data_IF_130960482786
#
_entry.id   IF_130960482786
#
_cell.length_a   1.000
_cell.length_b   1.000
_cell.length_c   1.000
_cell.angle_alpha   90.00
_cell.angle_beta   90.00
_cell.angle_gamma   90.00
#
_symmetry.space_group_name_H-M   'P 1'
#
loop_
_entity.id
_entity.type
_entity.pdbx_description
1 polymer ?
#
# COMPACT_ATOMS: atom_id res chain seq x y z
N UNK A 1 6.15 -23.90 4.42
CA UNK A 1 5.05 -23.59 4.82
C UNK A 1 4.49 -22.48 5.89
N UNK A 2 4.23 -23.25 7.37
CA UNK A 2 4.31 -21.86 8.05
C UNK A 2 4.99 -21.20 8.95
N UNK A 3 6.25 -21.07 8.15
CA UNK A 3 7.29 -19.92 8.35
C UNK A 3 7.09 -18.83 7.41
N UNK A 4 6.43 -19.18 6.82
CA UNK A 4 6.33 -18.32 5.52
C UNK A 4 4.45 -17.57 5.77
N UNK A 5 3.55 -18.25 6.25
CA UNK A 5 2.34 -17.90 6.49
C UNK A 5 2.83 -16.76 8.15
N UNK A 6 3.75 -17.25 8.90
CA UNK A 6 4.01 -16.30 10.21
C UNK A 6 4.73 -15.19 10.06
N UNK A 7 5.34 -15.47 8.67
CA UNK A 7 6.13 -14.06 8.08
C UNK A 7 5.03 -12.77 8.06
N UNK A 8 3.62 -13.24 7.11
CA UNK A 8 2.84 -12.87 6.67
C UNK A 8 1.68 -11.66 7.69
N UNK A 9 1.75 -12.40 8.88
CA UNK A 9 0.80 -12.29 9.68
C UNK A 9 1.04 -10.25 9.99
N UNK A 10 1.96 -10.20 9.97
CA UNK A 10 1.88 -8.38 10.42
C UNK A 10 1.56 -7.40 9.18
N UNK A 11 1.99 -7.89 8.33
CA UNK A 11 1.69 -7.03 6.39
C UNK A 11 -0.14 -6.97 7.13
N UNK A 12 -1.02 -8.30 7.05
CA UNK A 12 -2.20 -8.65 7.16
C UNK A 12 -3.19 -7.55 8.76
N UNK A 13 -2.34 -7.32 9.36
CA UNK A 13 -2.33 -6.81 10.85
C UNK A 13 -2.31 -5.30 10.51
N UNK A 14 -1.59 -4.74 9.33
CA UNK A 14 -1.39 -3.20 9.10
C UNK A 14 -2.54 -3.08 7.86
N UNK A 15 -2.12 -4.24 7.05
CA UNK A 15 -3.65 -4.39 6.13
C UNK A 15 -4.86 -4.01 6.41
N UNK A 16 -4.97 -4.54 8.13
CA UNK A 16 -6.52 -4.66 8.63
C UNK A 16 -6.89 -3.29 9.19
N UNK A 17 -5.29 -3.00 10.10
CA UNK A 17 -5.41 -1.44 10.61
C UNK A 17 -6.04 -0.49 9.19
N UNK A 18 -5.41 -0.83 8.06
CA UNK A 18 -5.88 0.40 7.15
C UNK A 18 -7.48 0.34 6.77
N UNK A 19 -7.45 -0.98 6.11
CA UNK A 19 -9.23 -1.45 6.30
C UNK A 19 -9.82 -0.81 7.29
N UNK A 20 -9.89 -0.96 8.56
CA UNK A 20 -10.01 0.15 9.63
C UNK A 20 -10.51 1.29 9.85
N UNK A 21 -9.48 2.06 8.47
CA UNK A 21 -9.57 3.01 8.61
C UNK A 21 -10.26 3.78 7.71
N UNK A 22 -10.28 2.68 6.58
CA UNK A 22 -11.36 2.91 5.61
C UNK A 22 -12.54 3.24 6.34
N UNK A 23 -13.02 1.90 6.77
CA UNK A 23 -14.14 2.38 7.88
C UNK A 23 -14.85 3.74 8.40
N UNK A 24 -13.83 3.92 9.52
CA UNK A 24 -13.57 5.15 9.78
C UNK A 24 -13.99 6.52 9.64
N UNK A 25 -13.59 6.33 8.43
CA UNK A 25 -13.51 7.84 6.79
C UNK A 25 -15.00 7.46 6.79
N UNK A 26 -15.09 6.57 6.37
CA UNK A 26 -16.92 6.51 5.56
C UNK A 26 -17.70 6.51 6.74
N UNK A 27 -17.73 6.65 7.64
CA UNK A 27 -18.64 6.86 8.80
C UNK A 27 -18.80 8.41 9.34
N UNK A 28 -17.59 9.17 9.14
CA UNK A 28 -17.27 10.08 9.23
C UNK A 28 -16.88 10.63 10.54
N UNK A 29 -16.35 9.25 11.03
CA UNK A 29 -15.55 9.59 12.46
C UNK A 29 -14.67 10.52 13.04
N UNK A 30 -13.68 10.13 11.52
CA UNK A 30 -12.19 10.92 11.69
C UNK A 30 -12.05 11.53 10.31
N UNK A 31 -12.80 12.67 10.40
CA UNK A 31 -12.64 13.94 9.35
C UNK A 31 -11.15 14.61 9.49
N UNK A 32 -10.20 14.45 8.60
CA UNK A 32 -9.07 14.64 7.83
C UNK A 32 -9.12 14.99 6.49
N UNK A 33 -8.54 16.47 6.25
CA UNK A 33 -8.84 17.00 4.88
C UNK A 33 -7.34 16.30 4.43
N UNK A 34 -7.89 15.86 2.99
CA UNK A 34 -7.12 14.85 1.99
C UNK A 34 -5.93 15.13 1.43
N UNK A 35 -4.85 14.18 1.16
CA UNK A 35 -4.01 14.31 0.54
C UNK A 35 -2.63 15.02 1.06
N UNK A 36 -2.71 15.97 2.43
CA UNK A 36 -1.88 16.14 3.30
C UNK A 36 -0.78 15.06 3.47
N UNK A 37 0.53 15.10 4.21
CA UNK A 37 1.31 13.65 5.10
C UNK A 37 0.55 14.53 6.13
N UNK A 38 0.61 13.55 7.68
CA UNK A 38 0.34 14.02 8.49
C UNK A 38 1.04 13.08 9.71
N UNK A 39 1.10 13.45 10.78
CA UNK A 39 1.52 12.36 11.81
C UNK A 39 0.26 11.38 12.52
N UNK A 40 0.94 9.91 12.36
CA UNK A 40 -0.36 8.60 12.35
C UNK A 40 -1.57 8.89 13.55
N UNK A 41 -2.88 9.20 13.17
CA UNK A 41 -3.50 9.46 14.64
C UNK A 41 -3.48 8.82 15.90
N UNK A 42 -2.83 7.97 16.05
CA UNK A 42 -2.60 7.24 17.00
C UNK A 42 -1.09 8.03 18.11
N UNK A 43 -0.65 9.43 17.33
CA UNK A 43 -0.40 10.27 18.21
C UNK A 43 1.33 9.77 18.38
N UNK A 44 1.89 8.41 17.84
CA UNK A 44 2.72 7.76 18.13
C UNK A 44 4.06 7.82 16.99
N UNK A 45 3.72 9.15 16.52
CA UNK A 45 5.12 9.90 15.42
C UNK A 45 5.25 9.81 14.03
N UNK A 46 4.41 8.28 13.52
CA UNK A 46 4.38 7.36 12.33
C UNK A 46 3.83 8.65 11.34
N UNK A 47 4.84 8.79 10.54
CA UNK A 47 4.20 9.25 8.96
C UNK A 47 3.38 8.70 8.70
N UNK A 48 2.12 9.47 8.04
CA UNK A 48 0.83 8.92 7.67
C UNK A 48 0.30 9.60 6.72
N UNK A 49 -0.68 9.28 5.47
CA UNK A 49 -1.54 9.93 4.22
C UNK A 49 -2.31 9.25 4.02
N UNK A 50 -3.34 9.57 3.65
CA UNK A 50 -4.45 9.02 2.91
C UNK A 50 -5.12 9.90 2.22
N UNK A 51 -5.97 9.34 1.19
CA UNK A 51 -7.00 9.99 -0.13
C UNK A 51 -7.99 9.09 -0.57
N UNK A 52 -8.94 9.91 -0.85
CA UNK A 52 -10.16 9.18 -1.59
C UNK A 52 -10.29 10.31 -3.04
N UNK A 53 -9.45 9.36 -4.05
CA UNK A 53 -9.05 10.15 -5.16
C UNK A 53 -10.72 10.45 -6.11
N UNK A 54 -11.32 9.88 -5.72
CA UNK A 54 -12.52 9.65 -6.40
C UNK A 54 -13.84 10.14 -5.15
N UNK A 55 -13.62 10.37 -4.18
CA UNK A 55 -14.31 10.58 -3.16
C UNK A 55 -14.77 9.27 -2.13
N UNK A 56 -15.36 10.05 -0.82
CA UNK A 56 -15.90 9.28 0.36
C UNK A 56 -16.91 8.25 0.08
N UNK A 57 -17.46 8.69 -0.86
CA UNK A 57 -19.02 7.88 -1.08
C UNK A 57 -18.93 7.08 -2.63
N UNK A 58 -18.12 6.67 -2.99
CA UNK A 58 -17.34 5.53 -3.74
C UNK A 58 -17.12 4.06 -3.75
N UNK A 59 -16.61 4.36 -2.18
CA UNK A 59 -15.93 3.36 -1.41
C UNK A 59 -17.58 2.39 -0.89
N UNK A 60 -18.49 3.24 -0.68
CA UNK A 60 -19.96 2.75 -0.44
C UNK A 60 -20.10 1.81 -0.88
N UNK A 61 -20.27 1.97 -1.85
CA UNK A 61 -21.27 1.07 -3.39
C UNK A 61 -20.56 -0.04 -3.60
N UNK A 62 -19.41 -0.85 -3.19
CA UNK A 62 -19.20 -2.15 -3.72
C UNK A 62 -18.89 -3.24 -2.98
N UNK A 63 -20.03 -4.20 -3.13
CA UNK A 63 -20.07 -5.78 -2.55
C UNK A 63 -18.78 -5.97 -2.55
N UNK A 64 -17.51 -5.64 -3.32
CA UNK A 64 -16.44 -6.59 -3.65
C UNK A 64 -15.30 -5.44 -4.03
N UNK A 65 -13.93 -4.83 -3.22
CA UNK A 65 -12.89 -4.39 -3.52
C UNK A 65 -11.48 -5.22 -4.30
N UNK A 66 -11.00 -4.82 -5.35
CA UNK A 66 -9.39 -5.47 -5.24
C UNK A 66 -8.45 -4.38 -4.53
N UNK A 67 -7.62 -5.10 -3.44
CA UNK A 67 -6.83 -4.08 -2.79
C UNK A 67 -5.16 -4.61 -3.41
N UNK A 68 -4.29 -3.42 -2.97
CA UNK A 68 -2.86 -3.97 -3.44
C UNK A 68 -2.27 -2.92 -1.90
N UNK A 69 -1.22 -4.47 -1.19
CA UNK A 69 -0.58 -3.87 0.28
C UNK A 69 0.87 -3.91 -0.41
N UNK A 70 1.53 -2.69 -0.42
CA UNK A 70 3.14 -2.75 -0.42
C UNK A 70 3.68 -2.69 0.96
N UNK A 71 4.80 -3.62 1.10
CA UNK A 71 5.51 -3.35 2.13
C UNK A 71 6.87 -3.29 1.95
N UNK A 72 7.37 -2.47 1.69
CA UNK A 72 9.19 -1.87 1.97
C UNK A 72 9.90 -2.13 3.15
N UNK A 73 10.34 -3.04 3.20
CA UNK A 73 12.00 -3.56 4.49
C UNK A 73 12.60 -1.56 3.78
N UNK A 74 12.99 -0.94 4.66
CA UNK A 74 13.80 0.04 4.38
C UNK A 74 15.50 -0.20 4.70
N UNK A 75 16.19 0.19 3.84
CA UNK A 75 17.99 0.01 3.88
C UNK A 75 18.09 0.88 5.39
N UNK A 76 19.24 0.45 6.01
CA UNK A 76 19.59 1.28 7.29
C UNK A 76 20.48 2.77 6.51
N UNK A 77 19.84 3.71 7.16
CA UNK A 77 20.68 4.93 6.67
C UNK A 77 20.46 5.10 5.17
N UNK A 78 19.32 5.57 4.67
CA UNK A 78 18.69 5.61 3.34
C UNK A 78 19.27 7.10 3.36
N UNK A 79 20.08 7.51 2.44
CA UNK A 79 20.72 8.92 2.07
C UNK A 79 19.26 10.35 1.98
N UNK A 80 19.29 11.09 2.48
CA UNK A 80 18.32 12.25 2.61
C UNK A 80 18.03 12.51 0.99
N UNK A 81 18.71 12.04 0.16
CA UNK A 81 18.31 12.89 -1.72
C UNK A 81 17.13 11.67 -2.09
N UNK A 82 17.12 10.05 -1.60
CA UNK A 82 16.36 8.99 -2.42
C UNK A 82 14.95 9.44 -1.08
N UNK A 83 15.00 9.73 0.46
CA UNK A 83 13.95 9.85 1.11
C UNK A 83 13.14 10.91 0.47
N UNK A 84 13.78 12.15 -0.35
CA UNK A 84 13.28 13.36 -0.80
C UNK A 84 12.84 12.80 -2.23
N UNK A 85 13.35 11.98 -2.65
CA UNK A 85 12.96 11.38 -4.50
C UNK A 85 11.82 10.81 -4.10
N UNK A 86 11.34 9.82 -2.86
CA UNK A 86 10.52 8.74 -2.45
C UNK A 86 9.17 10.03 -2.49
N UNK A 87 9.72 11.21 -1.83
CA UNK A 87 8.44 11.78 -1.06
C UNK A 87 7.99 12.65 -2.62
N UNK A 88 8.74 13.50 -3.51
CA UNK A 88 8.63 13.62 -5.02
C UNK A 88 8.01 12.70 -5.45
N UNK A 89 8.20 11.13 -5.90
CA UNK A 89 7.23 10.46 -6.43
C UNK A 89 5.76 9.79 -5.90
N UNK A 90 5.96 9.79 -4.78
CA UNK A 90 4.71 9.51 -3.72
C UNK A 90 3.49 10.97 -4.02
N UNK A 91 4.52 11.80 -4.21
CA UNK A 91 3.11 13.15 -4.37
C UNK A 91 2.81 13.73 -6.10
N UNK A 92 3.48 12.51 -6.88
CA UNK A 92 3.47 12.95 -8.30
C UNK A 92 2.35 11.73 -8.54
N UNK A 93 2.34 10.54 -8.22
CA UNK A 93 1.60 9.67 -7.83
C UNK A 93 0.04 9.79 -7.61
N UNK A 94 0.04 10.66 -6.52
CA UNK A 94 -1.38 10.99 -5.82
C UNK A 94 -1.92 11.63 -6.68
N UNK A 95 -1.17 12.57 -7.78
CA UNK A 95 -1.99 13.31 -8.62
C UNK A 95 -2.97 12.64 -9.95
N UNK A 96 -2.34 11.66 -10.04
CA UNK A 96 -2.97 10.48 -10.96
C UNK A 96 -3.84 9.24 -10.59
N UNK A 97 -4.53 9.45 -9.32
CA UNK A 97 -4.96 8.13 -8.58
C UNK A 97 -6.49 8.23 -9.39
N UNK A 98 -6.95 9.00 -9.41
CA UNK A 98 -8.13 9.32 -9.88
C UNK A 98 -8.15 8.52 -11.37
N UNK A 99 -7.44 9.28 -12.35
CA UNK A 99 -7.42 8.40 -13.30
C UNK A 99 -7.41 7.03 -13.43
N UNK A 100 -6.68 6.08 -12.49
CA UNK A 100 -6.61 5.20 -12.29
C UNK A 100 -7.99 4.29 -11.36
N UNK A 101 -9.12 5.31 -11.59
CA UNK A 101 -10.19 4.82 -10.50
C UNK A 101 -9.75 3.86 -9.13
N UNK A 102 -8.59 4.61 -8.41
CA UNK A 102 -8.64 4.40 -7.19
C UNK A 102 -8.98 5.33 -6.11
N UNK A 103 -9.85 4.30 -5.61
CA UNK A 103 -11.12 4.87 -4.06
C UNK A 103 -10.32 4.88 -3.34
N UNK A 104 -9.50 4.07 -2.59
CA UNK A 104 -8.46 4.53 -1.50
C UNK A 104 -7.15 4.26 -1.74
N UNK A 105 -6.39 5.64 -1.30
CA UNK A 105 -4.68 5.57 -1.23
C UNK A 105 -4.36 5.33 -0.05
N UNK A 106 -3.75 4.99 1.06
CA UNK A 106 -2.43 5.77 2.26
C UNK A 106 -1.73 4.82 2.53
N UNK A 107 -0.81 5.76 2.33
CA UNK A 107 1.03 5.75 2.75
C UNK A 107 1.31 5.81 4.03
N UNK A 108 2.17 4.98 4.64
CA UNK A 108 2.29 5.16 6.02
C UNK A 108 3.83 4.39 6.19
N UNK A 109 4.39 5.33 7.18
CA UNK A 109 5.11 4.29 8.12
C UNK A 109 4.75 3.03 8.73
N UNK A 110 5.84 1.98 8.94
CA UNK A 110 4.93 0.53 10.27
C UNK A 110 5.21 1.23 11.55
N UNK A 111 6.74 1.57 11.41
CA UNK A 111 6.85 2.45 13.15
C UNK A 111 7.90 3.47 12.86
N UNK A 112 7.83 4.26 13.71
CA UNK A 112 8.66 5.83 13.32
C UNK A 112 9.76 5.73 12.91
N UNK A 113 9.82 6.15 11.59
CA UNK A 113 11.32 6.11 10.77
C UNK A 113 11.54 4.85 10.10
N UNK A 114 11.03 4.11 10.05
CA UNK A 114 10.95 2.65 10.14
C UNK A 114 10.42 2.24 8.63
N UNK A 115 10.16 0.86 8.21
CA UNK A 115 9.46 -0.03 7.58
C UNK A 115 8.85 1.00 6.63
N UNK A 116 8.26 1.11 5.13
CA UNK A 116 7.15 1.49 4.66
C UNK A 116 5.91 0.53 4.02
N UNK A 117 4.44 1.39 4.20
CA UNK A 117 3.17 0.30 3.71
C UNK A 117 2.41 1.34 2.97
N UNK A 118 2.08 1.03 1.85
CA UNK A 118 0.79 1.59 1.36
C UNK A 118 -0.29 1.01 1.05
N UNK A 119 -1.27 1.11 1.32
CA UNK A 119 -2.69 -0.04 1.42
C UNK A 119 -3.33 0.87 -0.39
N UNK A 120 -3.79 0.29 -1.09
CA UNK A 120 -4.61 0.53 -2.69
C UNK A 120 -5.90 0.24 -2.64
N UNK A 121 -6.86 0.77 -2.74
CA UNK A 121 -8.26 -0.30 -2.95
C UNK A 121 -8.83 0.53 -4.27
N UNK A 122 -9.24 -0.71 -5.07
CA UNK A 122 -9.68 -0.39 -6.41
C UNK A 122 -11.08 -1.10 -6.43
N UNK A 123 -11.94 -0.90 -7.32
CA UNK A 123 -13.65 -1.70 -7.84
C UNK A 123 -12.97 -2.63 -8.52
N UNK A 124 -12.35 -2.80 -9.77
CA UNK A 124 -11.65 -3.31 -10.77
C UNK A 124 -10.49 -4.06 -10.57
N UNK A 125 -9.88 -4.98 -11.68
CA UNK A 125 -8.65 -5.63 -11.52
C UNK A 125 -7.56 -4.75 -12.06
N UNK A 126 -8.89 -4.35 -13.35
CA UNK A 126 -7.76 -3.38 -14.50
C UNK A 126 -7.36 -2.16 -13.96
N UNK A 127 -7.39 -1.70 -12.54
CA UNK A 127 -6.69 -0.65 -12.47
C UNK A 127 -5.99 -0.38 -11.76
N UNK A 128 -5.38 -2.32 -11.07
CA UNK A 128 -4.02 -2.27 -10.46
C UNK A 128 -2.82 -2.73 -11.77
N UNK A 129 -3.38 -3.56 -12.84
CA UNK A 129 -2.39 -3.13 -14.14
C UNK A 129 -2.02 -1.61 -14.46
N UNK A 130 -2.99 -0.73 -14.60
CA UNK A 130 -3.36 0.57 -15.29
C UNK A 130 -2.21 1.10 -14.51
N UNK A 131 -2.13 1.49 -13.11
CA UNK A 131 -1.48 2.18 -12.24
C UNK A 131 -0.15 1.51 -12.16
N UNK A 132 0.09 0.44 -12.08
CA UNK A 132 1.60 -0.67 -12.44
C UNK A 132 2.15 0.00 -13.38
N UNK A 133 1.46 0.72 -15.03
CA UNK A 133 1.82 1.05 -15.59
C UNK A 133 2.06 2.59 -15.96
N UNK A 134 1.73 3.30 -14.85
CA UNK A 134 1.92 4.66 -15.07
C UNK A 134 2.94 5.36 -15.09
N UNK A 135 2.42 6.29 -15.43
CA UNK A 135 3.79 7.38 -15.63
C UNK A 135 4.35 7.52 -14.21
N UNK A 136 5.63 6.79 -13.85
CA UNK A 136 6.85 7.64 -12.39
C UNK A 136 6.72 6.21 -11.84
N UNK A 137 5.82 5.35 -12.33
CA UNK A 137 5.79 4.40 -10.83
C UNK A 137 6.80 3.45 -11.18
N UNK A 138 6.95 3.19 -13.04
CA UNK A 138 8.20 2.05 -13.03
C UNK A 138 9.52 3.04 -12.97
N UNK A 139 9.63 4.55 -13.03
CA UNK A 139 10.59 5.01 -12.40
C UNK A 139 11.21 4.97 -10.76
N UNK A 140 9.92 4.88 -10.43
CA UNK A 140 9.84 4.54 -8.89
C UNK A 140 10.16 3.10 -8.36
N UNK A 141 10.12 2.40 -9.47
CA UNK A 141 10.64 0.36 -8.82
C UNK A 141 12.14 0.83 -9.56
N UNK A 142 12.53 1.17 -10.89
CA UNK A 142 13.49 1.13 -11.04
C UNK A 142 14.98 1.99 -10.46
N UNK A 143 14.71 3.15 -10.49
CA UNK A 143 15.27 4.17 -9.90
C UNK A 143 15.53 4.33 -8.97
N UNK A 144 14.50 4.47 -7.86
CA UNK A 144 14.58 5.26 -6.66
C UNK A 144 14.38 3.57 -5.73
N UNK A 145 13.50 2.86 -5.49
CA UNK A 145 13.31 1.40 -4.92
C UNK A 145 14.69 0.85 -4.50
N UNK A 146 15.67 0.57 -5.55
CA UNK A 146 17.23 0.30 -4.87
C UNK A 146 17.82 0.65 -4.16
N UNK A 147 18.01 2.19 -3.68
CA UNK A 147 18.45 2.97 -3.11
C UNK A 147 17.27 3.35 -1.43
N UNK A 148 16.43 2.60 -1.37
CA UNK A 148 15.54 3.12 -0.18
C UNK A 148 15.32 1.63 0.61
N UNK A 149 14.94 0.28 -0.73
CA UNK A 149 14.48 -0.65 0.34
C UNK A 149 14.96 -1.80 -0.21
N UNK A 150 15.87 -2.61 1.36
CA UNK A 150 16.48 -3.83 0.99
C UNK A 150 15.71 -4.90 0.41
N UNK A 151 13.75 -5.25 0.77
CA UNK A 151 13.14 -5.88 0.55
C UNK A 151 11.85 -5.10 0.19
N UNK A 152 10.98 -5.31 -0.94
CA UNK A 152 9.53 -5.19 -1.08
C UNK A 152 8.33 -6.21 -1.29
N UNK A 153 7.41 -6.41 -0.72
CA UNK A 153 6.50 -7.39 -0.59
C UNK A 153 5.32 -6.58 -0.99
N UNK A 154 4.67 -7.05 -2.16
CA UNK A 154 3.58 -6.62 -2.83
C UNK A 154 2.60 -7.91 -2.58
N UNK A 155 1.99 -7.66 -1.72
CA UNK A 155 0.11 -8.17 -1.81
C UNK A 155 -0.93 -8.06 -2.92
N UNK A 156 -1.42 -8.26 -3.93
CA UNK A 156 -2.68 -8.20 -4.57
C UNK A 156 -3.72 -9.53 -4.52
N UNK A 157 -5.39 -8.74 -4.35
CA UNK A 157 -6.15 -9.60 -3.87
C UNK A 157 -7.60 -8.75 -3.98
N UNK A 158 -8.21 -9.84 -3.46
CA UNK A 158 -9.68 -9.28 -3.02
C UNK A 158 -10.18 -9.06 -1.60
N UNK A 159 -11.44 -8.11 -1.45
CA UNK A 159 -11.79 -7.96 -0.58
C UNK A 159 -13.17 -7.97 -1.19
N UNK A 160 -14.32 -9.57 -1.19
CA UNK A 160 -15.06 -9.99 -1.57
C UNK A 160 -16.26 -9.75 -0.51
N UNK A 161 -16.32 -9.30 0.70
CA UNK A 161 -17.55 -8.85 1.20
C UNK A 161 -17.26 -7.27 1.50
N UNK A 162 -17.08 -7.09 0.63
CA UNK A 162 -16.69 -5.51 0.60
C UNK A 162 -15.62 -4.95 1.57
N UNK A 163 -15.26 -3.71 2.23
CA UNK A 163 -14.75 -3.36 2.93
C UNK A 163 -14.88 -3.81 4.49
N UNK A 164 -16.59 -3.92 4.84
CA UNK A 164 -16.27 -4.42 5.88
C UNK A 164 -16.13 -6.12 5.95
N UNK A 165 -15.76 -7.15 4.86
CA UNK A 165 -15.50 -8.43 5.15
C UNK A 165 -14.39 -8.35 5.91
N UNK A 166 -13.96 -9.51 6.94
CA UNK A 166 -12.96 -9.54 7.58
C UNK A 166 -11.43 -10.39 7.18
N UNK A 167 -12.10 -11.24 5.87
CA UNK A 167 -10.84 -11.87 5.09
C UNK A 167 -9.91 -11.27 3.76
N UNK A 168 -8.83 -11.07 3.73
CA UNK A 168 -8.23 -11.04 2.87
C UNK A 168 -7.92 -11.94 1.72
N UNK A 169 -8.60 -11.84 0.50
CA UNK A 169 -8.55 -13.37 -0.57
C UNK A 169 -7.10 -12.61 -1.22
N UNK A 170 -6.08 -12.93 -1.02
CA UNK A 170 -4.95 -12.84 -1.74
C UNK A 170 -4.86 -13.79 -2.79
N UNK A 171 -4.22 -13.01 -3.95
CA UNK A 171 -4.02 -13.62 -5.13
C UNK A 171 -2.64 -13.86 -5.63
N UNK A 172 -2.41 -13.19 -5.70
CA UNK A 172 -0.54 -12.89 -5.95
C UNK A 172 0.23 -12.47 -4.93
N UNK A 173 1.10 -13.00 -4.25
CA UNK A 173 2.43 -11.67 -3.56
C UNK A 173 3.42 -11.54 -4.40
N UNK A 174 3.97 -10.18 -4.95
CA UNK A 174 4.92 -10.34 -5.42
C UNK A 174 6.25 -10.09 -4.39
N UNK A 175 7.38 -10.51 -4.54
CA UNK A 175 8.78 -10.39 -3.50
C UNK A 175 9.92 -9.94 -4.66
N UNK A 176 10.62 -8.70 -4.04
CA UNK A 176 11.73 -7.64 -4.67
C UNK A 176 12.23 -7.91 -3.81
N UNK A 177 14.03 -8.46 -3.83
CA UNK A 177 15.35 -8.05 -3.30
C UNK A 177 15.79 -6.90 -4.07
N UNK A 178 16.44 -6.16 -3.43
CA UNK A 178 17.44 -5.51 -3.61
C UNK A 178 18.86 -5.51 -3.25
N UNK A 179 19.65 -5.39 -4.34
CA UNK A 179 20.94 -5.75 -3.73
C UNK A 179 22.17 -4.51 -3.90
N UNK A 180 23.24 -3.81 -3.80
CA UNK A 180 23.96 -2.62 -4.68
C UNK A 180 22.82 -2.11 -5.53
N UNK A 181 22.30 -1.51 -5.29
CA UNK A 181 21.64 -0.60 -5.92
C UNK A 181 21.03 -0.93 -6.94
N UNK A 182 20.40 -2.16 -6.76
CA UNK A 182 19.87 -3.28 -8.13
C UNK A 182 19.08 -4.09 -7.85
N UNK A 183 17.90 -4.02 -8.51
CA UNK A 183 16.84 -5.54 -8.53
C UNK A 183 17.41 -6.25 -8.39
N UNK A 184 17.49 -7.53 -7.58
CA UNK A 184 18.39 -8.44 -7.40
C UNK A 184 17.94 -10.07 -7.98
N UNK A 185 16.47 -10.25 -7.22
CA UNK A 185 15.71 -11.10 -7.12
C UNK A 185 13.99 -10.18 -7.17
N UNK A 186 13.20 -10.91 -8.55
CA UNK A 186 11.92 -10.70 -8.15
C UNK A 186 10.96 -12.25 -8.69
N UNK A 187 10.67 -12.64 -7.38
CA UNK A 187 9.41 -14.09 -7.07
C UNK A 187 7.86 -13.43 -7.32
N UNK A 188 7.25 -13.54 -8.07
CA UNK A 188 5.81 -14.43 -7.64
C UNK A 188 5.26 -15.20 -7.43
N UNK A 189 4.47 -15.12 -6.54
CA UNK A 189 4.07 -16.42 -5.59
C UNK A 189 2.18 -16.38 -5.71
N UNK A 190 1.54 -17.48 -6.50
CA UNK A 190 0.24 -17.08 -6.88
C UNK A 190 -0.59 -17.92 -5.44
N UNK A 191 -1.54 -17.43 -4.34
CA UNK A 191 -2.40 -17.79 -3.78
C UNK A 191 -4.16 -18.31 -4.02
N UNK A 192 -4.21 -19.25 -3.43
CA UNK A 192 -5.71 -19.65 -3.44
C UNK A 192 -6.18 -19.65 -1.66
N UNK A 193 -5.57 -18.57 -0.77
CA UNK A 193 -5.55 -18.69 0.40
C UNK A 193 -6.47 -17.30 1.04
N UNK A 194 -7.39 -17.63 1.78
CA UNK A 194 -7.72 -16.69 2.78
C UNK A 194 -7.06 -16.18 4.11
N UNK A 195 -6.67 -15.10 4.45
CA UNK A 195 -6.17 -14.35 5.44
C UNK A 195 -7.32 -13.57 6.35
N UNK A 196 -7.24 -14.27 7.65
CA UNK A 196 -8.16 -13.47 8.56
C UNK A 196 -6.93 -13.39 9.68
N UNK A 197 -8.41 -11.69 9.78
CA UNK A 197 -7.33 -10.81 10.84
C UNK A 197 -8.41 -10.55 11.68
#
# INVERSE_FOLDING_TARGET
>A
MEAELISFHEDFVHLNSARNLVLRAKTGCDYLPEGEIRSHPSGDGRKWRRIFPLGRQAVSDCDSFWFVGFFGQKLENVDEKWQKALWEIDDRLLTSLAQYRILWYSSCEVTPGGDWFNFVLMKEENGIDQWRHADGHDCAVRDISPHVYKRVRIHAGRLINGINGQAFHVKRTTFVEYANMKMVNREVKLWNECFNV
#
